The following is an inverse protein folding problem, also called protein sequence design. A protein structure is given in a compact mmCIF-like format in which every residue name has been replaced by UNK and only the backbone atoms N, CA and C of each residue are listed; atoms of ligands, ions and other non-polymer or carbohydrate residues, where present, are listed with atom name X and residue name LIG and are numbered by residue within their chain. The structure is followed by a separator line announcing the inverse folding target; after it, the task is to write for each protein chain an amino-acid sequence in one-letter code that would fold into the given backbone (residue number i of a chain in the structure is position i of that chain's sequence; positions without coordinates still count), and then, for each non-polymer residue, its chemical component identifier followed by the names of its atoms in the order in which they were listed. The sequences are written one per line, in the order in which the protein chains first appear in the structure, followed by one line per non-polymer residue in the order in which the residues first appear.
data_IF_201599943400
#
_entry.id   IF_201599943400
#
_cell.length_a   1.000
_cell.length_b   1.000
_cell.length_c   1.000
_cell.angle_alpha   90.00
_cell.angle_beta   90.00
_cell.angle_gamma   90.00
#
_symmetry.space_group_name_H-M   'P 1'
#
loop_
_entity.id
_entity.type
_entity.pdbx_description
1 polymer ?
#
# COMPACT_ATOMS: atom_id res chain seq x y z
N UNK A 1 7.54 -8.31 10.71
CA UNK A 1 7.36 -8.76 9.30
C UNK A 1 6.67 -8.05 8.21
N UNK A 2 7.93 -7.91 6.96
CA UNK A 2 8.24 -7.07 5.99
C UNK A 2 6.99 -7.53 4.92
N UNK A 3 5.93 -6.96 4.42
CA UNK A 3 4.71 -6.86 3.56
C UNK A 3 5.17 -5.91 2.42
N UNK A 4 4.87 -6.26 1.10
CA UNK A 4 4.77 -6.38 0.04
C UNK A 4 3.31 -5.72 -0.47
N UNK A 5 3.29 -4.24 -0.72
CA UNK A 5 2.01 -3.68 -1.22
C UNK A 5 1.88 -3.82 -2.93
N UNK A 6 0.92 -4.91 -3.08
CA UNK A 6 0.78 -4.85 -4.72
C UNK A 6 -0.73 -4.38 -5.06
N UNK A 7 -0.60 -4.27 -6.42
CA UNK A 7 -2.19 -3.96 -7.32
C UNK A 7 -1.99 -5.04 -8.01
N UNK A 8 -3.64 -5.26 -8.52
CA UNK A 8 -3.76 -5.97 -8.99
C UNK A 8 -3.52 -5.28 -10.82
N UNK A 9 -2.40 -6.65 -11.56
CA UNK A 9 -1.50 -6.05 -12.76
C UNK A 9 -0.65 -5.56 -12.92
N UNK A 10 0.04 -5.33 -11.33
CA UNK A 10 1.17 -4.79 -11.44
C UNK A 10 2.18 -5.65 -11.41
N UNK A 11 3.14 -5.00 -12.47
CA UNK A 11 4.46 -5.89 -12.45
C UNK A 11 5.75 -5.63 -11.18
N UNK A 12 5.65 -4.77 -10.39
CA UNK A 12 6.29 -4.56 -9.04
C UNK A 12 5.54 -4.33 -8.12
N UNK A 13 6.22 -4.50 -6.44
CA UNK A 13 5.41 -3.87 -5.68
C UNK A 13 5.21 -2.41 -5.29
N UNK A 14 4.11 -1.65 -5.52
CA UNK A 14 3.97 -0.42 -5.03
C UNK A 14 5.28 0.11 -4.04
N UNK A 15 5.55 -0.51 -2.74
CA UNK A 15 5.79 0.20 -1.65
C UNK A 15 6.23 -1.38 -0.54
N UNK A 16 6.96 -1.16 0.80
CA UNK A 16 6.69 -1.93 1.35
C UNK A 16 6.82 -1.78 2.90
N UNK A 17 5.93 -2.29 3.72
CA UNK A 17 5.24 -1.90 4.96
C UNK A 17 6.02 -2.72 6.06
N UNK A 18 6.30 -2.39 6.96
CA UNK A 18 6.74 -3.14 8.18
C UNK A 18 5.70 -3.19 9.19
N UNK A 19 4.88 -4.45 9.87
CA UNK A 19 4.27 -4.41 10.53
C UNK A 19 4.14 -5.80 11.39
N UNK A 20 4.28 -5.54 12.73
CA UNK A 20 4.13 -6.77 13.52
C UNK A 20 2.58 -8.07 13.44
N UNK A 21 2.22 -7.48 13.08
CA UNK A 21 0.73 -8.47 12.52
C UNK A 21 0.41 -8.00 10.91
N UNK A 22 -0.14 -8.53 10.50
CA UNK A 22 -1.23 -9.01 9.21
C UNK A 22 -1.68 -7.68 9.41
N UNK A 23 -1.34 -6.39 8.32
CA UNK A 23 -1.69 -4.97 7.86
C UNK A 23 -3.29 -4.99 7.37
N UNK A 24 -4.08 -4.26 7.51
CA UNK A 24 -5.01 -4.09 6.26
C UNK A 24 -5.07 -3.44 5.78
N UNK A 25 -5.35 -3.37 4.27
CA UNK A 25 -5.13 -2.59 2.89
C UNK A 25 -5.42 -1.03 3.10
N UNK A 26 -6.52 -1.00 4.14
CA UNK A 26 -6.38 0.72 4.62
C UNK A 26 -5.36 0.97 5.08
N UNK A 27 -4.69 0.58 6.13
CA UNK A 27 -2.99 1.04 6.76
C UNK A 27 -2.09 1.17 5.72
N UNK A 28 -2.26 0.34 4.71
CA UNK A 28 -1.36 -0.09 3.75
C UNK A 28 -1.83 1.24 2.82
N UNK A 29 -2.41 1.80 2.14
CA UNK A 29 -2.92 2.80 1.78
C UNK A 29 -2.73 4.16 2.54
N UNK A 30 -2.87 4.06 3.29
CA UNK A 30 -2.21 5.12 4.60
C UNK A 30 -0.62 5.28 4.48
N UNK A 31 -0.34 4.17 4.56
CA UNK A 31 1.50 4.29 4.41
C UNK A 31 1.87 5.00 3.00
N UNK A 32 1.22 4.38 2.08
CA UNK A 32 1.40 4.53 0.77
C UNK A 32 1.32 6.61 0.72
N UNK A 33 -0.10 6.86 0.92
CA UNK A 33 0.02 8.21 0.91
C UNK A 33 0.62 9.38 1.69
N UNK A 34 1.09 9.05 2.94
CA UNK A 34 2.02 9.44 3.02
C UNK A 34 3.31 9.16 3.17
N UNK A 35 3.48 8.38 2.61
CA UNK A 35 5.45 8.14 2.23
C UNK A 35 5.18 9.30 0.50
N UNK A 36 4.14 8.93 -0.07
CA UNK A 36 4.30 10.00 -1.64
C UNK A 36 3.70 11.15 -1.18
N UNK A 37 3.34 12.05 0.16
CA UNK A 37 3.18 13.21 0.69
C UNK A 37 1.85 13.74 0.54
N UNK A 38 1.32 12.62 0.42
CA UNK A 38 -0.36 13.11 0.31
C UNK A 38 -1.26 13.27 1.54
N UNK A 39 -2.46 14.40 1.75
CA UNK A 39 -2.65 14.39 2.54
C UNK A 39 -3.55 13.25 3.77
N UNK A 40 -4.51 12.37 2.76
CA UNK A 40 -4.96 11.17 3.12
C UNK A 40 -4.75 10.10 2.33
N UNK A 41 -5.39 9.04 2.10
CA UNK A 41 -5.42 7.91 1.45
C UNK A 41 -6.27 8.11 0.36
N UNK A 42 -7.81 9.16 0.25
CA UNK A 42 -8.21 9.30 -0.58
C UNK A 42 -7.81 9.83 -1.80
N UNK A 43 -7.46 11.06 -1.39
CA UNK A 43 -6.25 11.70 -2.19
C UNK A 43 -5.09 10.65 -2.96
N UNK A 44 -4.85 10.08 -2.53
CA UNK A 44 -3.79 9.27 -2.82
C UNK A 44 -4.13 8.33 -3.90
N UNK A 45 -5.30 7.26 -3.87
CA UNK A 45 -6.19 6.57 -4.48
C UNK A 45 -6.58 7.24 -5.63
N UNK A 46 -7.39 8.67 -5.66
CA UNK A 46 -8.04 9.19 -6.89
C UNK A 46 -7.02 9.64 -7.83
N UNK A 47 -5.74 10.13 -7.39
CA UNK A 47 -4.42 10.54 -7.62
C UNK A 47 -3.55 9.54 -8.64
N UNK A 48 -3.37 8.36 -7.92
CA UNK A 48 -2.35 6.80 -8.75
C UNK A 48 -3.53 6.29 -9.30
N UNK A 49 -5.12 6.39 -9.40
CA UNK A 49 -5.72 5.44 -9.76
C UNK A 49 -5.97 3.92 -8.90
N UNK A 50 -5.16 3.56 -7.94
CA UNK A 50 -5.27 2.89 -6.76
C UNK A 50 -6.85 1.94 -6.20
N UNK A 51 -7.45 1.63 -7.34
CA UNK A 51 -8.54 0.94 -6.53
C UNK A 51 -8.88 0.01 -5.32
N UNK A 52 -7.60 -1.08 -6.19
CA UNK A 52 -7.37 -2.44 -4.74
C UNK A 52 -6.04 -2.43 -4.63
N UNK A 53 -5.65 -2.91 -2.95
CA UNK A 53 -4.23 -3.25 -2.69
C UNK A 53 -5.01 -4.46 -2.05
N UNK A 54 -3.42 -4.78 -2.40
CA UNK A 54 -3.24 -6.49 -2.04
C UNK A 54 -2.08 -6.64 -1.45
N UNK A 55 -1.49 -7.70 -0.42
CA UNK A 55 -0.23 -7.94 0.59
C UNK A 55 -0.31 -8.91 -0.02
N UNK A 56 1.02 -8.96 0.35
CA UNK A 56 2.13 -10.63 0.45
C UNK A 56 3.35 -10.04 1.79
N UNK A 57 3.79 -11.15 2.56
CA UNK A 57 4.68 -10.98 3.59
C UNK A 57 5.94 -11.60 2.68
N UNK A 58 6.79 -10.75 2.86
CA UNK A 58 8.17 -10.87 2.04
C UNK A 58 9.22 -11.12 3.23
N UNK A 59 10.09 -12.06 3.11
CA UNK A 59 10.93 -12.99 3.61
C UNK A 59 12.53 -12.22 3.41
#
# INVERSE_FOLDING_TARGET
MVYAILIPGGDAPLGYFLSADAPSPEAQADHMAKEAGFADREEWMEQTGVGVIGYAPVH
#
